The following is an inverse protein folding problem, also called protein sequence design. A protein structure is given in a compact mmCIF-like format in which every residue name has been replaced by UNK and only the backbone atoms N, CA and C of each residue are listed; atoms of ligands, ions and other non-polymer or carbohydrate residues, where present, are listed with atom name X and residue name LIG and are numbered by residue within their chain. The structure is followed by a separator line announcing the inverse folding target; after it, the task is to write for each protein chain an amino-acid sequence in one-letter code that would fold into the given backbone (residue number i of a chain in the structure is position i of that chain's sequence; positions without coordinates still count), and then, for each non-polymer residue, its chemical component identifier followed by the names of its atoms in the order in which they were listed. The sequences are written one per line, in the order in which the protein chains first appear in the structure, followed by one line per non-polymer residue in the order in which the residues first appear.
data_IF_735971777703
#
_entry.id   IF_735971777703
#
_cell.length_a   1.000
_cell.length_b   1.000
_cell.length_c   1.000
_cell.angle_alpha   90.00
_cell.angle_beta   90.00
_cell.angle_gamma   90.00
#
_symmetry.space_group_name_H-M   'P 1'
#
loop_
_entity.id
_entity.type
_entity.pdbx_description
1 polymer ?
#
# COMPACT_ATOMS: atom_id res chain seq x y z
N UNK A 1 25.92 3.94 6.94
CA UNK A 1 26.22 4.95 5.69
C UNK A 1 24.85 4.15 4.35
N UNK A 2 25.03 3.11 4.40
CA UNK A 2 23.85 2.55 3.86
C UNK A 2 22.22 2.94 3.81
N UNK A 3 21.85 2.74 5.52
CA UNK A 3 20.79 2.75 6.06
C UNK A 3 20.30 4.17 5.90
N UNK A 4 20.98 5.52 6.29
CA UNK A 4 20.84 6.48 5.24
C UNK A 4 19.77 6.79 4.26
N UNK A 5 20.66 6.14 2.80
CA UNK A 5 20.67 6.08 1.51
C UNK A 5 19.08 5.55 1.34
N UNK A 6 19.37 4.35 2.25
CA UNK A 6 17.77 3.80 2.03
C UNK A 6 16.37 4.58 2.43
N UNK A 7 16.47 5.28 4.04
CA UNK A 7 15.51 5.94 4.68
C UNK A 7 15.54 7.13 3.72
N UNK A 8 16.06 7.49 3.26
CA UNK A 8 16.01 8.59 1.91
C UNK A 8 15.57 8.42 0.99
N UNK A 9 15.36 7.42 0.50
CA UNK A 9 15.05 6.39 -0.83
C UNK A 9 13.45 6.10 -0.51
N UNK A 10 12.98 5.56 0.26
CA UNK A 10 11.56 5.17 0.82
C UNK A 10 10.99 6.25 0.75
N UNK A 11 11.48 7.80 1.76
CA UNK A 11 10.64 8.89 2.02
C UNK A 11 10.53 9.46 1.10
N UNK A 12 11.74 9.51 -0.06
CA UNK A 12 10.96 9.88 -1.29
C UNK A 12 9.94 9.63 -2.00
N UNK A 13 10.20 8.15 -2.31
CA UNK A 13 9.45 6.73 -2.93
C UNK A 13 7.80 7.10 -2.54
N UNK A 14 7.75 7.23 -0.81
CA UNK A 14 6.33 7.52 -0.47
C UNK A 14 5.26 9.42 -0.83
N UNK A 15 6.38 9.82 -0.61
CA UNK A 15 6.03 11.39 -1.22
C UNK A 15 5.59 11.68 -2.39
N UNK A 16 5.93 10.77 -3.46
CA UNK A 16 5.76 10.81 -4.90
C UNK A 16 4.73 10.10 -5.18
N UNK A 17 4.61 8.86 -4.05
CA UNK A 17 3.75 8.05 -4.69
C UNK A 17 1.85 8.54 -4.23
N UNK A 18 1.99 9.30 -3.02
CA UNK A 18 1.10 10.58 -2.57
C UNK A 18 0.67 11.19 -3.60
N UNK A 19 2.09 11.77 -4.21
CA UNK A 19 1.40 12.67 -5.44
C UNK A 19 0.93 11.96 -6.59
N UNK A 20 1.57 10.86 -7.30
CA UNK A 20 0.61 10.22 -8.46
C UNK A 20 -0.56 9.95 -8.33
N UNK A 21 -0.83 9.16 -7.20
CA UNK A 21 -2.32 9.08 -6.44
C UNK A 21 -3.10 10.16 -6.92
N UNK A 22 -2.61 11.24 -6.38
CA UNK A 22 -3.20 12.28 -6.67
C UNK A 22 -3.69 12.90 -8.14
N UNK A 23 -2.68 12.62 -8.41
CA UNK A 23 -2.49 12.99 -9.88
C UNK A 23 -3.77 12.31 -11.19
N UNK A 24 -4.21 11.08 -10.77
CA UNK A 24 -4.37 10.02 -11.52
C UNK A 24 -6.44 10.36 -10.69
N UNK A 25 -6.44 11.36 -10.01
CA UNK A 25 -7.58 11.70 -8.81
C UNK A 25 -8.02 10.58 -8.28
N UNK A 26 -7.31 9.96 -7.64
CA UNK A 26 -7.31 8.93 -6.66
C UNK A 26 -7.55 9.33 -5.15
N UNK A 27 -6.77 10.34 -4.96
CA UNK A 27 -6.36 11.10 -3.78
C UNK A 27 -6.84 12.66 -3.57
N UNK A 28 -7.08 13.56 -3.00
CA UNK A 28 -7.71 15.12 -2.88
C UNK A 28 -6.32 15.74 -3.77
N UNK A 29 -6.63 16.45 -4.68
CA UNK A 29 -6.19 17.47 -5.98
C UNK A 29 -5.09 18.02 -4.65
N UNK A 30 -5.10 18.43 -3.32
CA UNK A 30 -4.30 18.85 -2.42
C UNK A 30 -2.98 17.89 -2.41
N UNK A 31 -3.06 17.17 -2.74
CA UNK A 31 -1.43 16.11 -2.55
C UNK A 31 -1.24 16.40 -4.04
N UNK A 32 -2.01 16.80 -5.06
CA UNK A 32 -1.42 16.73 -6.57
C UNK A 32 -0.61 18.19 -6.37
N UNK A 33 -0.35 18.70 -5.39
CA UNK A 33 0.36 20.41 -5.76
C UNK A 33 1.93 20.10 -5.68
N UNK A 34 2.71 20.60 -6.36
CA UNK A 34 4.27 20.38 -6.63
C UNK A 34 4.50 22.10 -6.25
N UNK A 35 5.94 22.06 -6.10
CA UNK A 35 6.51 23.10 -6.07
C UNK A 35 7.24 23.55 -6.99
N UNK A 36 7.90 25.07 -7.23
CA UNK A 36 8.17 25.72 -8.19
C UNK A 36 9.32 24.96 -9.03
N UNK A 37 10.09 23.60 -8.03
CA UNK A 37 10.88 22.88 -8.13
C UNK A 37 10.68 21.46 -8.67
N UNK A 38 9.11 21.31 -8.70
CA UNK A 38 8.13 19.82 -9.03
C UNK A 38 8.46 18.75 -7.59
N UNK A 39 9.22 19.46 -6.18
CA UNK A 39 9.08 18.76 -5.59
C UNK A 39 7.52 18.53 -4.88
N UNK A 40 7.45 17.16 -4.38
CA UNK A 40 5.75 17.19 -3.76
C UNK A 40 6.09 17.49 -1.74
N UNK A 41 5.82 18.93 -1.24
CA UNK A 41 5.96 19.17 -0.02
C UNK A 41 5.44 18.68 0.49
N UNK A 42 3.48 18.86 0.48
CA UNK A 42 2.85 18.16 1.14
C UNK A 42 3.15 16.81 1.34
N UNK A 43 3.58 15.78 0.31
CA UNK A 43 3.64 14.40 0.54
C UNK A 43 5.00 14.21 1.51
N UNK A 44 6.00 15.14 1.39
CA UNK A 44 7.34 14.97 2.71
C UNK A 44 7.17 15.30 3.57
N UNK A 45 6.13 16.78 3.74
CA UNK A 45 5.22 16.61 5.21
C UNK A 45 4.57 15.62 6.16
N UNK A 46 3.63 14.78 5.24
CA UNK A 46 3.28 13.73 5.60
C UNK A 46 3.84 12.50 5.69
N UNK A 47 4.92 11.98 4.72
CA UNK A 47 5.73 10.95 5.06
C UNK A 47 6.46 11.37 6.55
N UNK A 48 7.13 12.83 6.50
CA UNK A 48 7.74 12.85 7.69
C UNK A 48 6.81 12.67 8.72
N UNK A 49 5.55 13.65 9.35
CA UNK A 49 4.43 13.22 10.64
C UNK A 49 4.16 11.70 10.43
N UNK A 50 4.33 10.68 9.54
CA UNK A 50 4.13 9.54 9.79
C UNK A 50 5.13 9.11 10.74
N UNK A 51 6.57 9.12 10.06
CA UNK A 51 7.91 9.16 11.08
C UNK A 51 7.68 9.50 12.47
N UNK A 52 7.11 10.72 12.85
CA UNK A 52 6.77 11.27 14.18
C UNK A 52 5.93 10.52 14.57
N UNK A 53 4.98 10.14 14.04
CA UNK A 53 3.69 9.36 14.82
C UNK A 53 4.13 8.44 15.19
N UNK A 54 4.90 6.69 14.22
CA UNK A 54 5.58 5.99 14.74
C UNK A 54 6.86 6.65 15.67
N UNK A 55 7.77 6.86 15.91
CA UNK A 55 8.45 7.13 16.70
C UNK A 55 8.19 6.94 18.30
N UNK A 56 7.01 6.67 18.60
CA UNK A 56 6.40 6.14 19.82
C UNK A 56 6.21 5.01 20.24
N UNK A 57 6.45 4.18 19.00
CA UNK A 57 6.05 2.77 19.11
C UNK A 57 7.51 2.14 19.18
N UNK A 58 7.62 0.70 19.54
CA UNK A 58 9.11 0.32 19.80
C UNK A 58 9.38 -0.49 17.84
N UNK A 59 10.84 -0.54 17.76
CA UNK A 59 10.89 -0.90 16.41
C UNK A 59 10.32 -2.08 16.10
N UNK A 60 10.35 -3.25 16.76
CA UNK A 60 9.46 -4.53 16.86
C UNK A 60 8.14 -4.39 16.34
N UNK A 61 7.88 -3.55 17.16
CA UNK A 61 5.61 -3.03 16.95
C UNK A 61 6.01 -2.66 15.22
N UNK A 62 6.86 -2.05 15.20
CA UNK A 62 6.99 -0.75 13.74
C UNK A 62 6.83 -2.16 12.34
N UNK A 63 8.40 -2.86 12.64
CA UNK A 63 8.27 -3.48 11.76
C UNK A 63 7.42 -4.82 11.66
N UNK A 64 6.75 -4.90 12.79
CA UNK A 64 5.65 -6.01 12.48
C UNK A 64 4.12 -5.79 12.03
N UNK A 65 4.16 -4.04 12.28
CA UNK A 65 2.94 -3.46 11.91
C UNK A 65 2.98 -3.55 10.05
N UNK A 66 4.25 -2.92 9.92
CA UNK A 66 4.39 -2.84 8.41
C UNK A 66 4.16 -4.44 7.31
N UNK A 67 4.85 -4.96 7.96
CA UNK A 67 4.52 -6.51 7.65
C UNK A 67 3.45 -6.99 7.25
N UNK A 68 2.30 -6.55 8.52
CA UNK A 68 0.85 -7.03 8.26
C UNK A 68 0.43 -5.92 7.58
N UNK A 69 0.77 -4.76 6.95
CA UNK A 69 0.17 -4.38 5.96
C UNK A 69 0.47 -4.35 4.70
N UNK A 70 2.15 -5.01 4.08
CA UNK A 70 2.53 -5.39 3.22
C UNK A 70 1.84 -7.17 3.16
N UNK A 71 1.43 -7.02 3.84
CA UNK A 71 0.81 -8.81 3.61
C UNK A 71 -0.47 -8.32 3.06
N UNK A 72 -1.21 -7.82 3.94
CA UNK A 72 -2.73 -7.32 3.59
C UNK A 72 -2.40 -7.01 1.73
N UNK A 73 -1.57 -5.49 1.86
CA UNK A 73 -1.15 -5.77 0.25
C UNK A 73 -1.34 -6.58 -0.75
N UNK A 74 -0.91 -7.29 -0.42
CA UNK A 74 -0.21 -8.72 -1.38
C UNK A 74 -1.45 -9.57 -1.63
N UNK A 75 -2.04 -9.67 -0.73
CA UNK A 75 -3.18 -10.49 -0.64
C UNK A 75 -4.80 -9.61 -1.53
N UNK A 76 -4.28 -8.02 -1.85
CA UNK A 76 -5.53 -7.52 -2.20
C UNK A 76 -4.58 -7.29 -3.82
N UNK A 77 -3.86 -7.54 -4.34
CA UNK A 77 -2.88 -7.66 -5.29
C UNK A 77 -3.91 -8.74 -6.46
N UNK A 78 -3.38 -9.83 -5.33
CA UNK A 78 -3.94 -11.56 -6.16
C UNK A 78 -5.20 -11.92 -6.43
N UNK A 79 -5.46 -11.03 -5.38
CA UNK A 79 -7.21 -11.11 -5.71
C UNK A 79 -7.70 -9.99 -6.36
N UNK A 80 -7.18 -8.89 -7.07
CA UNK A 80 -7.08 -7.95 -7.70
C UNK A 80 -6.79 -8.29 -9.41
N UNK A 81 -5.65 -9.47 -9.20
CA UNK A 81 -5.26 -9.90 -10.94
C UNK A 81 -6.24 -10.71 -10.79
N UNK A 82 -6.78 -11.96 -10.11
CA UNK A 82 -7.26 -13.17 -10.53
C UNK A 82 -8.63 -12.43 -10.88
N UNK A 83 -9.39 -11.04 -10.23
CA UNK A 83 -10.61 -10.68 -10.16
C UNK A 83 -10.42 -10.01 -12.01
N UNK A 84 -9.37 -9.25 -12.66
CA UNK A 84 -9.54 -8.90 -13.48
C UNK A 84 -9.07 -9.83 -14.72
N UNK A 85 -8.39 -10.70 -14.34
CA UNK A 85 -8.53 -12.30 -15.23
C UNK A 85 -9.61 -12.97 -15.55
N UNK A 86 -10.55 -12.55 -14.82
CA UNK A 86 -12.40 -13.49 -15.13
C UNK A 86 -13.02 -12.51 -15.75
N UNK A 87 -12.94 -10.83 -15.45
CA UNK A 87 -13.56 -10.03 -15.69
C UNK A 87 -13.42 -8.95 -17.28
N UNK A 88 -12.22 -9.33 -17.25
CA UNK A 88 -11.76 -8.50 -18.63
C UNK A 88 -10.93 -9.53 -19.32
N UNK A 89 -10.77 -10.77 -19.57
CA UNK A 89 -10.29 -11.68 -19.84
C UNK A 89 -9.38 -11.47 -21.71
N UNK A 90 -10.00 -10.35 -22.20
CA UNK A 90 -9.29 -9.60 -23.69
C UNK A 90 -9.05 -8.37 -23.35
N UNK A 91 -8.45 -7.75 -22.43
CA UNK A 91 -8.15 -6.73 -22.23
C UNK A 91 -6.30 -6.99 -22.83
N UNK A 92 -5.77 -5.69 -23.52
CA UNK A 92 -4.90 -6.21 -24.12
C UNK A 92 -3.93 -6.12 -23.27
N UNK A 93 -3.07 -7.16 -22.81
CA UNK A 93 -2.27 -7.12 -21.35
C UNK A 93 -0.83 -7.19 -22.50
N UNK A 94 -0.17 -6.64 -22.33
CA UNK A 94 1.35 -6.62 -23.01
C UNK A 94 2.62 -8.12 -22.53
N UNK A 95 1.78 -8.28 -21.15
CA UNK A 95 2.55 -9.57 -20.73
C UNK A 95 1.75 -10.23 -20.07
N UNK A 96 1.48 -11.72 -20.09
CA UNK A 96 0.26 -12.66 -20.52
C UNK A 96 1.05 -13.86 -19.61
N UNK A 97 1.00 -14.42 -18.24
CA UNK A 97 1.22 -15.33 -17.70
C UNK A 97 0.85 -16.87 -18.06
N UNK A 98 1.49 -17.40 -18.46
CA UNK A 98 0.99 -18.34 -19.51
C UNK A 98 0.44 -19.67 -19.00
N UNK A 99 0.46 -19.81 -17.56
CA UNK A 99 -0.93 -20.51 -17.00
C UNK A 99 -2.19 -19.67 -16.81
N UNK A 100 -3.09 -20.92 -16.92
CA UNK A 100 -4.40 -20.56 -17.38
C UNK A 100 -5.37 -19.72 -16.08
N UNK A 101 -6.02 -19.54 -15.92
CA UNK A 101 -6.85 -18.83 -14.51
C UNK A 101 -6.41 -19.80 -13.43
N UNK A 102 -7.00 -21.42 -13.62
CA UNK A 102 -6.50 -22.20 -12.53
C UNK A 102 -5.33 -21.82 -11.96
N UNK A 103 -4.27 -22.04 -12.83
CA UNK A 103 -2.94 -22.27 -12.32
C UNK A 103 -2.47 -20.87 -11.50
N UNK A 104 -3.21 -19.45 -12.18
CA UNK A 104 -3.07 -18.35 -11.79
C UNK A 104 -3.43 -18.05 -9.99
N UNK A 105 -4.75 -18.90 -10.09
CA UNK A 105 -4.93 -19.13 -8.72
C UNK A 105 -4.07 -19.66 -7.58
N UNK A 106 -3.85 -21.39 -8.13
CA UNK A 106 -2.83 -22.12 -7.45
C UNK A 106 -1.31 -21.37 -7.14
N UNK A 107 -1.07 -20.89 -8.15
CA UNK A 107 0.26 -19.93 -7.49
C UNK A 107 -0.02 -18.62 -6.94
N UNK A 108 -0.80 -18.27 -6.66
CA UNK A 108 -1.58 -17.05 -5.40
C UNK A 108 -1.63 -17.82 -4.05
N UNK A 109 -2.26 -18.83 -3.80
CA UNK A 109 -2.27 -19.93 -2.80
C UNK A 109 -0.79 -20.40 -1.83
N UNK A 110 0.21 -20.41 -2.39
CA UNK A 110 1.40 -20.53 -0.98
C UNK A 110 1.30 -19.25 -0.63
N UNK A 111 1.83 -18.56 -1.09
CA UNK A 111 2.11 -16.68 -0.75
C UNK A 111 1.29 -16.58 0.21
N UNK A 112 -0.15 -16.78 -0.05
CA UNK A 112 -1.20 -16.42 0.97
C UNK A 112 -1.38 -17.25 2.19
N UNK A 113 -1.38 -18.18 1.90
CA UNK A 113 -0.99 -19.25 3.57
C UNK A 113 0.20 -19.04 4.13
N UNK A 114 1.13 -18.63 3.57
CA UNK A 114 2.79 -17.86 4.31
C UNK A 114 2.33 -16.48 5.02
N UNK A 115 1.78 -15.67 4.46
CA UNK A 115 0.98 -14.44 4.25
C UNK A 115 0.25 -15.02 5.87
N UNK A 116 -0.83 -15.74 5.96
CA UNK A 116 -1.97 -16.03 7.10
C UNK A 116 -1.31 -16.35 7.96
N UNK A 117 -0.36 -17.25 8.39
CA UNK A 117 0.62 -17.61 9.21
C UNK A 117 1.44 -16.72 9.92
N UNK A 118 2.11 -15.71 9.14
CA UNK A 118 2.91 -14.53 9.33
C UNK A 118 2.27 -14.13 10.40
N UNK A 119 0.84 -12.89 9.66
CA UNK A 119 -0.54 -12.75 10.42
C UNK A 119 -0.82 -13.36 11.57
N UNK A 120 -0.70 -14.85 12.01
CA UNK A 120 -1.61 -15.57 12.90
C UNK A 120 -0.66 -15.23 13.88
N UNK A 121 1.16 -14.93 14.15
CA UNK A 121 1.64 -15.11 14.72
C UNK A 121 2.13 -13.93 15.57
N UNK A 122 1.49 -12.42 14.98
CA UNK A 122 1.61 -11.29 15.33
C UNK A 122 0.77 -10.96 16.81
N UNK A 123 1.09 -10.07 17.26
CA UNK A 123 0.64 -9.75 18.31
C UNK A 123 -0.29 -8.85 18.44
N UNK A 124 -1.24 -9.24 19.47
CA UNK A 124 -2.76 -8.12 19.31
C UNK A 124 -2.81 -6.79 19.38
N UNK A 125 -1.59 -6.02 20.10
CA UNK A 125 -1.17 -4.97 19.65
C UNK A 125 -1.13 -4.44 18.42
N UNK A 126 -0.36 -4.93 17.37
CA UNK A 126 0.22 -5.34 16.21
C UNK A 126 -1.41 -4.65 15.30
N UNK A 127 -1.76 -6.03 15.74
CA UNK A 127 -2.80 -6.55 14.76
C UNK A 127 -3.62 -5.46 15.25
N UNK A 128 -3.98 -4.60 15.93
CA UNK A 128 -5.45 -3.77 16.49
C UNK A 128 -4.87 -2.45 15.62
N UNK A 129 -3.36 -1.99 15.69
CA UNK A 129 -3.11 -1.26 15.09
C UNK A 129 -3.12 -0.92 13.62
N UNK A 130 -2.65 -2.33 13.33
CA UNK A 130 -2.97 -2.30 11.78
C UNK A 130 -4.58 -2.63 10.99
N UNK A 131 -5.48 -3.27 12.15
CA UNK A 131 -6.73 -2.95 11.07
C UNK A 131 -7.14 -1.92 11.46
N UNK A 132 -6.46 -0.91 12.24
CA UNK A 132 -7.21 0.47 12.15
C UNK A 132 -6.96 1.44 11.23
N UNK A 133 -5.28 1.01 10.36
CA UNK A 133 -5.30 1.80 9.68
C UNK A 133 -5.78 1.03 8.20
N UNK A 134 -5.77 -0.11 7.76
CA UNK A 134 -6.51 -0.98 7.41
C UNK A 134 -8.31 -0.34 6.69
N UNK A 135 -8.69 -0.32 8.14
CA UNK A 135 -10.00 0.86 8.15
C UNK A 135 -9.98 1.96 7.68
N UNK A 136 -9.06 3.07 8.19
CA UNK A 136 -8.70 4.05 7.75
C UNK A 136 -8.72 4.09 6.23
N UNK A 137 -7.44 3.64 5.55
CA UNK A 137 -7.65 3.32 3.98
C UNK A 137 -8.77 3.07 3.45
N UNK A 138 -9.34 2.36 3.65
CA UNK A 138 -10.79 1.45 3.46
C UNK A 138 -11.82 2.63 3.23
N UNK A 139 -11.80 3.49 4.32
CA UNK A 139 -12.71 4.73 4.65
C UNK A 139 -12.82 5.45 3.50
N UNK A 140 -11.49 5.91 4.19
CA UNK A 140 -10.57 7.58 2.85
C UNK A 140 -11.47 7.18 1.73
N UNK A 141 -11.12 6.01 1.04
CA UNK A 141 -11.52 5.71 -0.68
C UNK A 141 -12.91 6.40 -0.74
N UNK A 142 -14.05 5.79 -0.31
CA UNK A 142 -15.34 6.49 -0.07
C UNK A 142 -15.82 7.89 -0.01
N UNK A 143 -15.13 7.95 1.65
CA UNK A 143 -14.92 9.55 1.63
C UNK A 143 -14.65 10.57 0.59
N UNK A 144 -13.10 10.32 -0.13
CA UNK A 144 -12.86 10.99 -1.25
C UNK A 144 -13.59 11.24 -2.39
N UNK A 145 -14.31 10.19 -2.79
CA UNK A 145 -15.60 10.21 -3.79
C UNK A 145 -16.77 10.57 -3.42
N UNK A 146 -17.15 11.26 -2.13
CA UNK A 146 -18.30 12.26 -1.35
C UNK A 146 -17.52 13.50 -1.81
N UNK A 147 -16.80 13.95 -1.02
CA UNK A 147 -16.00 15.35 -1.34
C UNK A 147 -15.70 15.64 -2.46
N UNK A 148 -15.49 14.96 -3.80
CA UNK A 148 -15.10 15.24 -4.76
C UNK A 148 -16.81 15.17 -5.84
N UNK A 149 -17.61 15.12 -5.70
CA UNK A 149 -19.16 15.39 -5.49
C UNK A 149 -20.07 16.61 -5.66
#
# INVERSE_FOLDING_TARGET
MLNMGMYVAEMNSDSFQLLDMAERGILLEFFGKRSRNGTPLIGILFSASDVLLLSWLSFQEIVAAENFLYCFRMILEFLAFVWLRVKHPFASQPYKIPVGTIGAILMCIPPTILICIVLALSTLKVFLLSIGAVVIGLVMQPCLKYVER
#
